data_IF_258512855235
#
_entry.id   IF_258512855235
#
_cell.length_a   1.000
_cell.length_b   1.000
_cell.length_c   1.000
_cell.angle_alpha   90.00
_cell.angle_beta   90.00
_cell.angle_gamma   90.00
#
_symmetry.space_group_name_H-M   'P 1'
#
loop_
_entity.id
_entity.type
_entity.pdbx_description
1 polymer ?
#
# COMPACT_ATOMS: atom_id res chain seq x y z
N UNK A 1 -13.74 15.81 11.14
CA UNK A 1 -13.00 15.38 12.38
C UNK A 1 -11.59 14.89 11.46
N UNK A 2 -11.29 14.10 10.21
CA UNK A 2 -10.23 13.89 9.56
C UNK A 2 -9.53 15.09 8.73
N UNK A 3 -10.40 16.57 8.73
CA UNK A 3 -9.75 17.84 8.01
C UNK A 3 -8.42 18.00 8.37
N UNK A 4 -7.34 18.93 7.41
CA UNK A 4 -6.56 19.51 8.41
C UNK A 4 -6.94 20.73 8.73
N UNK A 5 -7.97 21.30 8.99
CA UNK A 5 -8.72 22.79 9.78
C UNK A 5 -9.09 21.77 10.92
N UNK A 6 -9.27 20.64 11.52
CA UNK A 6 -9.61 19.88 12.69
C UNK A 6 -7.86 20.56 13.45
N UNK A 7 -8.26 21.44 14.67
CA UNK A 7 -6.74 21.21 15.36
C UNK A 7 -6.36 20.34 16.25
N UNK A 8 -7.77 19.64 16.62
CA UNK A 8 -7.37 18.35 17.39
C UNK A 8 -6.77 17.06 17.07
N UNK A 9 -5.57 16.53 17.25
CA UNK A 9 -4.94 15.48 16.60
C UNK A 9 -5.81 14.20 17.18
N UNK A 10 -6.69 14.13 18.46
CA UNK A 10 -6.94 13.18 19.45
C UNK A 10 -8.69 13.29 18.04
N UNK A 11 -9.34 14.16 18.33
CA UNK A 11 -10.30 14.35 17.06
C UNK A 11 -9.91 13.87 15.90
N UNK A 12 -9.19 14.20 15.01
CA UNK A 12 -8.74 13.72 13.45
C UNK A 12 -8.09 11.91 13.78
N UNK A 13 -7.60 11.46 14.69
CA UNK A 13 -7.13 10.29 14.84
C UNK A 13 -8.12 9.13 15.43
N UNK A 14 -9.29 9.76 15.86
CA UNK A 14 -10.41 9.07 16.49
C UNK A 14 -11.29 8.94 15.02
N UNK A 15 -11.80 10.07 14.33
CA UNK A 15 -12.30 9.73 13.51
C UNK A 15 -11.78 9.06 11.71
N UNK A 16 -10.42 9.02 11.99
CA UNK A 16 -9.53 8.07 10.80
C UNK A 16 -10.07 6.68 11.46
N UNK A 17 -9.66 6.36 12.61
CA UNK A 17 -9.83 5.00 13.20
C UNK A 17 -11.06 4.74 13.04
N UNK A 18 -12.04 5.67 13.40
CA UNK A 18 -13.62 5.46 12.68
C UNK A 18 -14.29 4.88 11.56
N UNK A 19 -13.30 5.63 10.57
CA UNK A 19 -13.20 5.29 8.73
C UNK A 19 -12.13 4.59 8.75
N UNK A 20 -11.26 3.63 9.14
CA UNK A 20 -10.51 1.93 9.16
C UNK A 20 -11.16 1.08 9.31
N UNK A 21 -12.61 1.24 10.72
CA UNK A 21 -13.27 -0.11 10.85
C UNK A 21 -14.87 0.23 10.22
N UNK A 22 -14.81 1.34 9.35
CA UNK A 22 -15.85 1.37 8.50
C UNK A 22 -15.74 0.80 7.31
N UNK A 23 -14.43 0.77 6.50
CA UNK A 23 -13.88 0.64 5.01
C UNK A 23 -14.99 -0.50 4.75
N UNK A 24 -14.86 -1.46 5.60
CA UNK A 24 -15.72 -3.36 4.95
C UNK A 24 -17.23 -2.66 5.01
N UNK A 25 -17.63 -1.61 5.00
CA UNK A 25 -19.35 -1.35 4.88
C UNK A 25 -19.29 -0.03 4.15
N UNK A 26 -18.22 0.39 3.70
CA UNK A 26 -18.41 1.55 2.69
C UNK A 26 -18.96 1.17 1.24
N UNK A 27 -19.30 0.49 0.95
CA UNK A 27 -19.38 -0.01 -0.51
C UNK A 27 -20.06 1.09 -1.35
N UNK A 28 -21.33 1.64 -0.16
CA UNK A 28 -22.48 2.59 -0.66
C UNK A 28 -21.74 3.99 -1.01
N UNK A 29 -20.57 4.22 0.30
CA UNK A 29 -19.78 5.20 0.01
C UNK A 29 -19.13 5.05 -1.25
N UNK A 30 -18.57 4.27 -1.81
CA UNK A 30 -17.31 4.13 -2.60
C UNK A 30 -18.17 3.83 -4.15
N UNK A 31 -19.11 3.36 -4.44
CA UNK A 31 -20.21 3.85 -5.55
C UNK A 31 -20.31 4.86 -5.97
N UNK A 32 -20.93 5.70 -4.97
CA UNK A 32 -21.33 7.48 -5.60
C UNK A 32 -19.85 8.46 -5.33
N UNK A 33 -19.12 8.66 -6.89
CA UNK A 33 -18.33 9.13 -7.03
C UNK A 33 -18.01 10.48 -6.11
N UNK A 34 -18.55 10.96 -5.74
CA UNK A 34 -18.35 12.39 -4.87
C UNK A 34 -18.12 12.03 -3.41
N UNK A 35 -18.48 10.79 -2.96
CA UNK A 35 -18.23 10.76 -1.64
C UNK A 35 -16.99 9.44 -1.16
N UNK A 36 -16.79 8.76 -2.72
CA UNK A 36 -15.55 8.44 -2.75
C UNK A 36 -14.34 9.58 -2.73
N UNK A 37 -14.13 10.43 -3.94
CA UNK A 37 -13.64 11.31 -3.96
C UNK A 37 -13.03 11.90 -2.35
N UNK A 38 -14.42 12.30 -1.91
CA UNK A 38 -14.14 13.58 -0.60
C UNK A 38 -13.69 12.15 0.76
N UNK A 39 -13.49 11.03 0.70
CA UNK A 39 -12.98 9.74 1.59
C UNK A 39 -11.61 9.55 1.22
N UNK A 40 -11.28 9.90 -0.12
CA UNK A 40 -9.58 9.73 -0.44
C UNK A 40 -9.24 10.79 -0.57
N UNK A 41 -9.61 11.74 -0.52
CA UNK A 41 -8.88 13.24 -0.53
C UNK A 41 -8.94 13.44 0.91
N UNK A 42 -9.54 13.47 2.01
CA UNK A 42 -9.33 13.55 3.05
C UNK A 42 -8.52 12.08 3.98
N UNK A 43 -8.42 11.45 3.66
CA UNK A 43 -7.35 10.05 3.72
C UNK A 43 -6.28 10.31 3.36
N UNK A 44 -5.64 10.90 1.90
CA UNK A 44 -4.38 11.55 1.55
C UNK A 44 -4.18 12.54 1.45
N UNK A 45 -4.50 13.01 2.77
CA UNK A 45 -4.16 14.66 3.31
C UNK A 45 -4.43 14.01 4.32
N UNK A 46 -4.64 13.05 5.71
CA UNK A 46 -4.00 12.57 6.59
C UNK A 46 -3.22 12.17 6.66
N UNK A 47 -2.80 11.28 5.38
CA UNK A 47 -1.05 10.52 5.35
C UNK A 47 0.05 11.80 5.49
N UNK A 48 0.08 12.99 5.64
CA UNK A 48 1.01 13.86 5.45
C UNK A 48 0.55 14.64 7.02
N UNK A 49 -0.15 14.17 8.04
CA UNK A 49 -0.97 14.71 9.43
C UNK A 49 0.98 15.03 10.15
N UNK A 50 0.78 15.75 11.02
CA UNK A 50 2.09 16.16 11.99
C UNK A 50 1.68 14.66 12.98
N UNK A 51 1.20 13.96 13.49
CA UNK A 51 0.38 13.23 14.30
C UNK A 51 1.11 12.04 13.71
N UNK A 52 1.83 11.34 13.77
CA UNK A 52 2.43 9.83 13.51
C UNK A 52 1.04 8.77 13.67
N UNK A 53 0.09 9.03 14.55
CA UNK A 53 -0.72 7.92 14.62
C UNK A 53 -1.76 7.93 13.70
N UNK A 54 -2.05 9.66 13.63
CA UNK A 54 -3.16 9.96 12.72
C UNK A 54 -2.50 9.30 10.55
N UNK A 55 -1.07 9.60 10.54
CA UNK A 55 -0.45 8.94 9.48
C UNK A 55 -0.79 7.85 9.82
N UNK A 56 -0.24 7.02 10.20
CA UNK A 56 -0.37 5.17 10.23
C UNK A 56 -2.03 4.79 10.44
N UNK A 57 -2.85 5.41 10.75
CA UNK A 57 -4.32 5.24 11.04
C UNK A 57 -4.76 5.85 9.10
N UNK A 58 -4.96 6.76 8.71
CA UNK A 58 -4.33 7.07 7.06
C UNK A 58 -4.46 5.88 6.21
N UNK A 59 -3.04 5.41 6.32
CA UNK A 59 -2.27 4.53 5.31
C UNK A 59 -3.45 3.24 5.52
N UNK A 60 -3.93 2.32 6.68
CA UNK A 60 -4.83 1.74 7.00
C UNK A 60 -5.98 2.07 6.44
N UNK A 61 -6.95 2.93 6.42
CA UNK A 61 -7.66 3.27 5.31
C UNK A 61 -7.38 2.73 3.67
N UNK A 62 -6.49 3.23 3.02
CA UNK A 62 -6.05 3.21 2.12
C UNK A 62 -5.45 1.58 1.90
N UNK A 63 -5.11 0.75 2.70
CA UNK A 63 -5.02 -0.86 2.84
C UNK A 63 -6.53 -1.08 2.52
N UNK A 64 -7.15 -0.74 3.33
CA UNK A 64 -8.77 -1.62 3.45
C UNK A 64 -9.30 -1.13 2.20
N UNK A 65 -8.99 -0.01 1.12
CA UNK A 65 -9.26 0.47 0.02
C UNK A 65 -8.97 -0.29 -0.97
N UNK A 66 -7.84 -1.00 -0.64
CA UNK A 66 -7.09 -1.93 -1.74
C UNK A 66 -7.96 -3.16 -1.68
N UNK A 67 -8.15 -3.36 -0.77
CA UNK A 67 -8.57 -4.59 -0.30
C UNK A 67 -10.15 -5.23 -0.32
N UNK A 68 -10.78 -4.06 -0.23
CA UNK A 68 -12.32 -3.69 -0.97
C UNK A 68 -13.06 -3.12 -1.64
N UNK A 69 -12.13 -2.21 -2.39
CA UNK A 69 -12.98 -1.40 -2.98
C UNK A 69 -11.39 -1.48 -4.66
N UNK A 70 -10.58 -1.94 -4.65
CA UNK A 70 -9.39 -1.91 -5.77
C UNK A 70 -10.34 -1.82 -7.12
N UNK A 71 -11.15 -1.99 -7.92
CA UNK A 71 -11.77 -1.29 -9.00
C UNK A 71 -11.75 0.32 -9.17
N UNK A 72 -11.97 0.81 -7.94
CA UNK A 72 -12.19 1.95 -7.62
C UNK A 72 -10.98 3.20 -7.71
N UNK A 73 -10.16 2.74 -7.44
CA UNK A 73 -8.86 2.96 -6.80
C UNK A 73 -8.07 3.82 -8.40
N UNK A 74 -8.20 3.96 -9.31
CA UNK A 74 -7.72 3.97 -10.48
C UNK A 74 -7.20 5.63 -10.61
N UNK A 75 -8.25 6.28 -10.16
CA UNK A 75 -8.31 8.21 -10.51
C UNK A 75 -7.15 8.16 -9.13
N UNK A 76 -6.51 7.33 -8.10
CA UNK A 76 -6.30 7.90 -7.26
C UNK A 76 -4.86 7.25 -7.34
N UNK A 77 -4.64 6.45 -7.79
CA UNK A 77 -3.32 5.64 -7.43
C UNK A 77 -1.55 6.23 -7.74
N UNK A 78 -1.68 7.48 -8.46
CA UNK A 78 -0.59 8.63 -8.55
C UNK A 78 -0.40 9.07 -7.24
N UNK A 79 -1.57 9.52 -6.85
CA UNK A 79 -1.42 10.39 -5.59
C UNK A 79 -0.83 9.00 -4.40
N UNK A 80 -1.78 8.04 -4.42
CA UNK A 80 -1.28 7.23 -3.56
C UNK A 80 0.08 6.70 -3.73
N UNK A 81 0.73 6.56 -4.89
CA UNK A 81 1.86 6.31 -5.30
C UNK A 81 3.02 6.72 -4.66
N UNK A 82 2.93 8.38 -5.04
CA UNK A 82 3.72 9.30 -4.08
C UNK A 82 3.64 9.47 -2.57
N UNK A 83 2.90 9.39 -2.04
CA UNK A 83 2.71 9.27 -0.20
C UNK A 83 3.05 7.62 0.11
N UNK A 84 2.90 6.99 -0.49
CA UNK A 84 3.39 5.09 -0.04
C UNK A 84 5.24 5.89 -0.14
N UNK A 85 5.53 6.28 -1.22
CA UNK A 85 6.93 5.97 -1.79
C UNK A 85 7.47 6.79 -0.75
N UNK A 86 7.11 7.94 -0.67
CA UNK A 86 7.35 9.24 0.73
C UNK A 86 7.59 8.41 2.03
N UNK A 87 6.39 7.89 2.52
CA UNK A 87 6.16 7.19 3.82
C UNK A 87 7.09 6.35 4.01
N UNK A 88 7.48 5.16 3.22
CA UNK A 88 7.93 4.27 2.90
C UNK A 88 9.86 4.52 3.27
N UNK A 89 10.31 5.39 2.98
CA UNK A 89 11.63 6.01 2.61
C UNK A 89 11.68 6.85 3.92
N UNK A 90 11.46 7.54 4.50
CA UNK A 90 11.53 8.79 5.56
C UNK A 90 10.22 9.13 6.61
N UNK A 91 9.46 8.16 6.69
CA UNK A 91 8.85 8.32 7.77
C UNK A 91 8.76 7.58 9.20
N UNK A 92 8.15 7.37 10.06
CA UNK A 92 8.18 6.23 11.30
C UNK A 92 7.93 5.01 10.87
N UNK A 93 8.62 4.39 11.29
CA UNK A 93 8.29 2.41 11.26
C UNK A 93 7.46 2.19 10.99
N UNK A 94 6.51 2.60 11.75
CA UNK A 94 4.82 1.90 12.02
C UNK A 94 3.58 2.78 10.84
N UNK A 95 4.23 3.38 10.24
CA UNK A 95 4.03 4.50 9.05
C UNK A 95 4.46 3.85 7.64
N UNK A 96 5.75 3.36 8.02
CA UNK A 96 6.87 3.00 6.79
C UNK A 96 6.03 1.50 6.78
N UNK A 97 5.71 0.58 7.27
CA UNK A 97 4.86 -0.58 7.56
C UNK A 97 3.33 -0.55 6.61
N UNK A 98 2.68 0.60 7.05
CA UNK A 98 1.68 0.43 6.34
C UNK A 98 1.48 0.89 5.03
N UNK A 99 2.36 1.63 4.60
CA UNK A 99 2.40 2.34 2.82
C UNK A 99 3.17 1.09 2.49
N UNK A 100 3.97 0.02 2.71
CA UNK A 100 4.23 -1.36 2.21
C UNK A 100 3.17 -2.23 2.29
N UNK A 101 2.25 -2.56 3.51
CA UNK A 101 1.00 -3.36 3.72
C UNK A 101 -0.21 -2.86 2.20
N UNK A 102 -0.12 -1.46 1.96
CA UNK A 102 -0.79 -1.31 0.60
C UNK A 102 -0.59 -1.40 -0.65
N UNK A 103 0.68 -2.43 -0.68
CA UNK A 103 1.05 -2.68 -2.19
C UNK A 103 1.45 -4.10 -1.78
N UNK A 104 1.42 -4.86 -0.81
CA UNK A 104 1.18 -6.15 -0.40
C UNK A 104 -0.57 -6.79 -1.20
N UNK A 105 -1.39 -5.42 -0.48
CA UNK A 105 -3.03 -5.36 -0.62
C UNK A 105 -3.30 -5.62 -2.07
N UNK A 106 -2.38 -4.67 -2.87
CA UNK A 106 -2.83 -4.69 -4.38
C UNK A 106 -2.13 -5.86 -5.11
N UNK A 107 -0.87 -6.41 -4.23
CA UNK A 107 -0.12 -7.29 -5.34
C UNK A 107 -1.32 -8.97 -5.10
N UNK A 108 -1.68 -8.70 -4.08
CA UNK A 108 -2.75 -10.32 -3.54
C UNK A 108 -4.01 -10.13 -4.47
N UNK A 109 -4.66 -9.07 -4.16
CA UNK A 109 -5.83 -8.46 -4.53
C UNK A 109 -5.84 -9.25 -6.53
N UNK A 110 -4.64 -8.40 -7.03
CA UNK A 110 -4.05 -8.51 -8.55
C UNK A 110 -3.88 -9.94 -8.94
N UNK A 111 -3.08 -11.02 -8.15
CA UNK A 111 -3.11 -12.64 -8.09
C UNK A 111 -4.56 -13.10 -7.95
N UNK A 112 -5.36 -12.98 -7.32
CA UNK A 112 -6.81 -13.15 -6.74
C UNK A 112 -7.72 -13.07 -8.24
N UNK A 113 -7.27 -11.84 -8.80
CA UNK A 113 -8.09 -11.71 -10.22
C UNK A 113 -7.68 -12.28 -11.43
N UNK A 114 -6.06 -12.65 -11.47
CA UNK A 114 -5.50 -13.11 -12.78
C UNK A 114 -6.31 -14.51 -12.34
N UNK A 115 -5.95 -15.09 -10.91
CA UNK A 115 -6.78 -16.56 -10.90
C UNK A 115 -7.73 -16.63 -11.90
N UNK A 116 -9.38 -15.86 -10.79
CA UNK A 116 -10.11 -15.30 -11.32
C UNK A 116 -10.28 -15.53 -13.10
N UNK A 117 -9.93 -14.71 -13.90
CA UNK A 117 -9.84 -14.26 -15.00
C UNK A 117 -9.41 -16.07 -15.83
N UNK A 118 -8.46 -16.27 -15.26
CA UNK A 118 -8.15 -18.18 -15.82
C UNK A 118 -9.04 -18.96 -15.73
N UNK A 119 -9.59 -19.27 -14.44
CA UNK A 119 -10.51 -19.91 -14.35
C UNK A 119 -12.05 -19.31 -15.18
N UNK A 120 -12.42 -18.48 -15.34
CA UNK A 120 -13.43 -17.93 -15.70
C UNK A 120 -13.33 -18.39 -17.46
N UNK A 121 -12.54 -18.64 -17.65
CA UNK A 121 -12.35 -18.75 -19.58
C UNK A 121 -12.47 -17.59 -20.36
N UNK A 122 -12.32 -18.10 -21.71
CA UNK A 122 -12.17 -17.34 -23.04
C UNK A 122 -13.58 -16.03 -22.92
N UNK A 123 -13.89 -15.38 -22.43
CA UNK A 123 -15.70 -15.22 -22.75
C UNK A 123 -15.99 -14.12 -20.90
N UNK A 124 -15.37 -14.02 -20.18
CA UNK A 124 -15.80 -12.96 -18.56
C UNK A 124 -15.42 -11.86 -19.24
N UNK A 125 -15.97 -10.90 -19.61
CA UNK A 125 -15.01 -9.61 -19.36
C UNK A 125 -15.30 -8.71 -18.25
N UNK A 126 -15.72 -9.37 -17.27
CA UNK A 126 -16.55 -8.56 -16.29
C UNK A 126 -16.07 -8.06 -14.73
N UNK A 127 -14.09 -9.07 -15.22
CA UNK A 127 -13.03 -8.82 -14.24
C UNK A 127 -12.72 -7.42 -14.33
N UNK A 128 -12.70 -6.70 -13.35
CA UNK A 128 -11.83 -5.22 -14.24
C UNK A 128 -10.17 -5.65 -13.25
N UNK A 129 -9.45 -5.51 -14.08
CA UNK A 129 -7.83 -5.76 -13.58
C UNK A 129 -7.03 -4.62 -14.00
N UNK A 130 -6.56 -3.60 -13.26
CA UNK A 130 -5.83 -2.70 -13.67
C UNK A 130 -4.01 -2.83 -13.77
N UNK A 131 -3.90 -3.52 -13.52
CA UNK A 131 -2.41 -4.15 -13.47
C UNK A 131 -1.80 -3.04 -12.63
N UNK A 132 -1.86 -2.29 -11.68
CA UNK A 132 -1.47 -1.23 -10.76
C UNK A 132 0.43 -1.97 -10.30
N UNK A 133 -0.13 -3.13 -10.05
CA UNK A 133 1.68 -3.56 -10.36
C UNK A 133 2.67 -3.72 -11.16
N UNK A 134 2.46 -4.19 -12.13
CA UNK A 134 2.86 -3.74 -13.53
C UNK A 134 3.19 -2.20 -13.67
N UNK A 135 2.05 -1.62 -13.39
CA UNK A 135 2.69 -0.04 -14.19
C UNK A 135 3.43 0.44 -13.09
N UNK A 136 3.53 -0.15 -11.31
CA UNK A 136 4.25 0.93 -10.28
C UNK A 136 5.47 0.04 -10.48
N UNK A 137 5.83 -0.71 -11.15
CA UNK A 137 6.89 -2.12 -11.08
C UNK A 137 8.36 -1.35 -10.82
N UNK A 138 9.00 -0.38 -12.53
CA UNK A 138 10.06 0.30 -12.29
C UNK A 138 10.68 0.95 -11.14
N UNK A 139 9.59 1.61 -9.71
CA UNK A 139 9.75 2.61 -9.17
C UNK A 139 9.71 1.40 -7.32
N UNK A 140 8.68 0.46 -7.46
CA UNK A 140 8.13 -0.39 -6.88
C UNK A 140 9.43 -1.04 -6.11
N UNK A 141 9.82 -2.31 -7.38
CA UNK A 141 11.00 -3.06 -6.70
C UNK A 141 12.27 -2.17 -5.93
N UNK A 142 12.65 -1.83 -7.01
CA UNK A 142 14.09 -0.54 -5.96
C UNK A 142 13.17 0.13 -4.24
N UNK A 143 12.10 0.87 -4.51
CA UNK A 143 12.02 1.05 -3.41
C UNK A 143 11.83 -0.48 -2.13
N UNK A 144 11.10 -1.37 -2.72
CA UNK A 144 11.23 -2.57 -1.76
C UNK A 144 12.58 -3.20 -1.23
N UNK A 145 12.99 -3.51 -2.29
CA UNK A 145 14.93 -3.81 -2.50
C UNK A 145 15.60 -2.53 -1.48
N UNK A 146 15.70 -1.40 -1.27
CA UNK A 146 15.98 -0.79 -0.23
C UNK A 146 15.31 -0.54 0.89
N UNK A 147 14.30 -1.04 1.05
CA UNK A 147 13.88 -1.74 2.43
C UNK A 147 15.03 -2.83 3.53
N UNK A 148 15.24 -3.70 2.79
CA UNK A 148 16.37 -5.10 2.65
C UNK A 148 17.20 -4.28 3.34
N UNK A 149 17.69 -3.47 2.98
CA UNK A 149 19.32 -2.60 3.26
C UNK A 149 19.64 -2.32 4.65
N UNK A 150 17.92 -1.83 4.83
CA UNK A 150 18.23 -0.99 5.73
C UNK A 150 17.84 -1.61 7.65
N UNK A 151 18.24 -2.96 7.59
CA UNK A 151 18.71 -3.31 8.72
C UNK A 151 19.75 -2.99 9.62
N UNK A 152 19.38 -2.44 10.55
CA UNK A 152 20.66 -2.42 11.84
C UNK A 152 21.24 -3.18 12.55
N UNK A 153 22.61 -3.74 12.32
CA UNK A 153 22.91 -4.44 12.87
C UNK A 153 22.49 -4.94 14.53
N UNK A 154 22.01 -3.77 15.28
CA UNK A 154 21.97 -3.72 16.21
C UNK A 154 20.32 -4.76 16.83
N UNK A 155 19.86 -4.51 15.69
CA UNK A 155 18.52 -5.16 15.82
C UNK A 155 18.29 -6.91 15.48
N UNK A 156 19.63 -7.39 15.05
CA UNK A 156 19.71 -8.55 15.05
C UNK A 156 19.92 -9.17 16.76
N UNK A 157 19.84 -8.48 17.69
CA UNK A 157 20.29 -9.16 19.19
C UNK A 157 19.07 -9.10 19.85
N UNK A 158 18.03 -8.14 19.61
CA UNK A 158 16.84 -8.08 20.44
C UNK A 158 16.03 -9.22 19.84
N UNK A 159 16.10 -10.29 19.30
CA UNK A 159 15.24 -11.49 19.16
C UNK A 159 13.97 -11.02 17.73
N UNK A 160 14.19 -12.67 17.10
CA UNK A 160 14.30 -12.70 15.94
C UNK A 160 12.42 -12.29 15.54
N UNK A 161 11.87 -12.01 16.35
CA UNK A 161 10.75 -12.22 16.00
C UNK A 161 9.44 -10.95 15.85
N UNK A 162 10.14 -9.57 15.70
CA UNK A 162 10.22 -7.97 15.36
C UNK A 162 9.99 -8.24 13.99
N UNK A 163 8.73 -7.49 13.83
CA UNK A 163 7.84 -7.09 12.50
C UNK A 163 8.44 -6.39 12.07
N UNK A 164 9.32 -6.23 11.23
CA UNK A 164 10.32 -4.37 10.79
C UNK A 164 9.93 -4.44 9.13
N UNK A 165 10.09 -3.30 8.82
CA UNK A 165 10.03 -3.08 7.67
C UNK A 165 11.11 -3.48 6.27
N UNK A 166 12.17 -3.92 6.78
CA UNK A 166 12.81 -5.28 5.74
C UNK A 166 11.70 -6.36 5.50
N UNK A 167 11.37 -7.03 6.80
CA UNK A 167 10.34 -8.20 6.65
C UNK A 167 8.95 -7.78 5.60
N UNK A 168 8.46 -6.62 5.95
CA UNK A 168 7.85 -6.26 5.02
C UNK A 168 7.76 -5.91 3.35
N UNK A 169 9.06 -5.60 3.07
CA UNK A 169 9.50 -4.93 1.98
C UNK A 169 9.84 -6.39 1.40
N UNK A 170 10.37 -7.56 1.75
CA UNK A 170 10.57 -8.73 1.61
C UNK A 170 9.55 -9.49 0.91
N UNK A 171 8.46 -9.66 2.06
CA UNK A 171 7.08 -10.16 1.90
C UNK A 171 6.32 -9.89 0.81
N UNK A 172 6.41 -8.18 0.57
CA UNK A 172 6.01 -7.75 -0.55
C UNK A 172 6.19 -7.81 -1.64
N UNK A 173 7.77 -7.80 -1.99
CA UNK A 173 8.14 -8.35 -2.76
C UNK A 173 8.02 -9.59 -3.50
N UNK A 174 8.06 -10.14 -2.54
CA UNK A 174 7.53 -11.57 -2.99
C UNK A 174 5.83 -12.09 -4.00
N UNK A 175 5.10 -11.15 -3.10
CA UNK A 175 3.97 -10.89 -3.61
C UNK A 175 3.92 -10.06 -5.07
N UNK A 176 4.93 -9.03 -5.29
CA UNK A 176 4.91 -8.73 -6.54
C UNK A 176 5.37 -9.45 -7.23
N UNK A 177 6.25 -10.13 -7.21
CA UNK A 177 6.85 -11.20 -7.92
C UNK A 177 6.00 -12.20 -8.57
N UNK A 178 5.43 -13.05 -7.61
CA UNK A 178 3.91 -13.49 -7.72
C UNK A 178 2.82 -13.05 -8.98
N UNK A 179 2.84 -11.69 -8.94
CA UNK A 179 1.20 -11.00 -9.67
C UNK A 179 2.39 -11.27 -10.80
N UNK A 180 3.88 -10.92 -11.11
CA UNK A 180 4.21 -9.95 -12.30
C UNK A 180 5.05 -10.88 -13.27
N UNK A 181 5.57 -12.15 -12.45
CA UNK A 181 6.09 -13.05 -13.16
C UNK A 181 7.87 -12.70 -13.29
N UNK A 182 7.76 -12.89 -14.45
CA UNK A 182 9.52 -13.17 -15.29
C UNK A 182 9.56 -11.25 -14.76
N UNK A 183 8.97 -10.72 -15.17
CA UNK A 183 9.13 -9.23 -15.25
C UNK A 183 9.10 -8.56 -14.50
N UNK A 184 9.77 -9.41 -13.18
CA UNK A 184 10.69 -8.85 -11.63
C UNK A 184 12.05 -8.24 -11.80
N UNK A 185 12.20 -10.01 -12.92
CA UNK A 185 13.92 -9.56 -12.71
C UNK A 185 14.58 -8.62 -13.53
N UNK A 186 13.90 -8.14 -14.30
CA UNK A 186 14.70 -6.84 -14.97
C UNK A 186 14.95 -5.62 -14.42
N UNK A 187 14.05 -5.40 -13.28
CA UNK A 187 14.10 -4.90 -11.96
C UNK A 187 14.99 -4.87 -10.46
N UNK A 188 15.12 -6.51 -10.50
CA UNK A 188 15.79 -6.76 -9.28
C UNK A 188 17.72 -7.05 -9.71
N UNK A 189 17.83 -7.50 -11.37
CA UNK A 189 19.37 -7.76 -11.47
C UNK A 189 19.99 -6.44 -11.15
N UNK A 190 19.49 -5.29 -11.52
CA UNK A 190 20.89 -4.34 -11.07
C UNK A 190 21.70 -4.03 -9.74
N UNK A 191 20.16 -4.43 -8.56
CA UNK A 191 20.26 -4.40 -7.32
C UNK A 191 21.24 -5.45 -7.25
N UNK A 192 20.87 -6.44 -7.54
CA UNK A 192 21.81 -7.96 -7.20
C UNK A 192 23.06 -7.76 -7.23
N UNK A 193 23.52 -7.38 -8.92
CA UNK A 193 24.58 -7.27 -9.67
C UNK A 193 25.46 -5.69 -8.63
N UNK A 194 24.94 -4.96 -8.29
CA UNK A 194 25.64 -3.85 -7.62
C UNK A 194 26.31 -4.20 -5.91
N UNK A 195 25.45 -5.15 -5.48
CA UNK A 195 25.46 -5.79 -4.08
C UNK A 195 26.19 -6.86 -3.82
N UNK A 196 26.49 -7.59 -4.43
CA UNK A 196 26.98 -9.00 -5.03
C UNK A 196 28.57 -8.58 -5.42
N UNK A 197 29.52 -8.21 -4.54
CA UNK A 197 30.88 -7.47 -5.20
C UNK A 197 31.81 -8.34 -3.82
#
# INVERSE_FOLDING_TARGET
GMRKEEESNEIRLAATNDLVNAMYFAEGNFEREQERNYIMQVTCEATVCADVRVRQAAFEVLVGAAENYYEKLQPYMTAIFDLTVKATKGDEESVALQAIEFWSAIADEEVCRQDDIADAGEGNHQIVYHRFIEQALPHLVPMLLETLTKQDEDELDEGDDVWNVAMAGGTCLGLVATCVQDAVVDHVMPFITGNIG
#
